data_IF_637730010546
#
_entry.id   IF_637730010546
#
_cell.length_a   1.000
_cell.length_b   1.000
_cell.length_c   1.000
_cell.angle_alpha   90.00
_cell.angle_beta   90.00
_cell.angle_gamma   90.00
#
_symmetry.space_group_name_H-M   'P 1'
#
loop_
_entity.id
_entity.type
_entity.pdbx_description
1 polymer ?
#
# COMPACT_ATOMS: atom_id res chain seq x y z
N UNK A 1 -23.53 -1.40 32.43
CA UNK A 1 -22.19 -2.43 32.37
C UNK A 1 -20.90 -1.20 32.33
N UNK A 2 -20.34 -1.35 33.21
CA UNK A 2 -19.02 -0.54 32.75
C UNK A 2 -18.13 -0.76 31.41
N UNK A 3 -18.26 -0.09 30.26
CA UNK A 3 -17.25 0.12 29.67
C UNK A 3 -16.49 0.56 30.03
N UNK A 4 -14.95 -0.41 29.98
CA UNK A 4 -13.77 0.28 30.35
C UNK A 4 -13.00 0.62 28.88
N UNK A 5 -12.51 1.94 28.19
CA UNK A 5 -11.53 2.40 27.28
C UNK A 5 -10.70 1.77 26.98
N UNK A 6 -10.14 0.85 25.92
CA UNK A 6 -9.07 -0.27 25.85
C UNK A 6 -8.67 0.81 24.67
N UNK A 7 -7.81 1.81 25.19
CA UNK A 7 -6.49 2.49 24.55
C UNK A 7 -5.85 1.77 23.36
N UNK A 8 -5.96 0.78 22.29
CA UNK A 8 -4.81 0.68 21.57
C UNK A 8 -4.13 1.42 21.01
N UNK A 9 -2.60 1.32 21.28
CA UNK A 9 -1.56 2.47 20.83
C UNK A 9 -1.56 2.20 19.21
N UNK A 10 -1.81 3.34 19.04
CA UNK A 10 -1.39 4.37 17.48
C UNK A 10 -0.26 3.77 16.99
N UNK A 11 -0.09 2.58 16.00
CA UNK A 11 1.28 1.99 15.71
C UNK A 11 1.18 2.59 14.02
N UNK A 12 2.55 2.56 14.06
CA UNK A 12 2.67 2.40 11.94
C UNK A 12 2.12 1.60 11.36
N UNK A 13 1.49 1.75 9.95
CA UNK A 13 0.80 0.60 9.57
C UNK A 13 1.71 -0.54 9.12
N UNK A 14 0.94 -1.52 9.29
CA UNK A 14 2.09 -2.89 8.89
C UNK A 14 1.75 -3.63 7.28
N UNK A 15 2.75 -3.15 6.41
CA UNK A 15 2.09 -4.06 5.16
C UNK A 15 2.25 -5.89 5.51
N UNK A 16 1.86 -6.65 5.04
CA UNK A 16 1.55 -8.55 5.62
C UNK A 16 3.22 -8.52 4.02
N UNK A 17 3.91 -9.22 4.53
CA UNK A 17 5.14 -9.43 4.35
C UNK A 17 5.12 -10.36 3.03
N UNK A 18 5.25 -10.22 1.92
CA UNK A 18 5.20 -11.12 0.67
C UNK A 18 3.81 -10.89 0.19
N UNK A 19 3.11 -10.24 1.08
CA UNK A 19 1.27 -9.73 -0.43
C UNK A 19 2.07 -8.73 -1.35
N UNK A 20 2.99 -7.90 -1.38
CA UNK A 20 2.90 -6.82 -2.44
C UNK A 20 3.74 -7.83 -3.71
N UNK A 21 2.36 -7.30 -5.20
CA UNK A 21 2.69 -8.05 -6.10
C UNK A 21 2.26 -7.07 -7.26
N UNK A 22 3.00 -7.21 -7.83
CA UNK A 22 2.96 -6.64 -9.24
C UNK A 22 1.90 -7.51 -10.20
N UNK A 23 0.80 -7.04 -10.87
CA UNK A 23 -0.29 -7.73 -11.57
C UNK A 23 -1.05 -6.95 -12.75
N UNK A 24 -1.77 -7.46 -13.68
CA UNK A 24 -2.35 -7.01 -14.46
C UNK A 24 -0.93 -6.36 -15.50
N UNK A 25 0.04 -6.40 -15.51
CA UNK A 25 1.00 -5.74 -16.44
C UNK A 25 0.68 -6.10 -17.75
N UNK A 26 0.20 -4.57 -18.43
CA UNK A 26 0.13 -4.72 -19.74
C UNK A 26 1.13 -3.27 -20.75
N UNK A 27 1.54 -3.47 -21.81
CA UNK A 27 2.53 -2.31 -22.50
C UNK A 27 1.46 -0.89 -22.05
N UNK A 28 0.53 -0.71 -21.65
CA UNK A 28 -0.13 0.26 -21.04
C UNK A 28 -0.13 0.75 -19.26
N UNK A 29 0.35 -0.29 -19.04
CA UNK A 29 0.08 -0.18 -17.24
C UNK A 29 -0.19 -1.30 -16.81
N UNK A 30 0.08 -1.66 -14.86
CA UNK A 30 0.07 -2.80 -14.39
C UNK A 30 -0.33 -1.85 -12.93
N UNK A 31 -0.88 -3.23 -11.93
CA UNK A 31 -1.14 -2.97 -10.90
C UNK A 31 -0.46 -3.25 -9.80
N UNK A 32 -0.20 -2.61 -8.79
CA UNK A 32 0.22 -2.76 -7.44
C UNK A 32 -1.01 -3.33 -6.25
N UNK A 33 -1.11 -4.40 -5.66
CA UNK A 33 -1.73 -5.27 -5.32
C UNK A 33 -1.07 -5.06 -3.59
N UNK A 34 -1.41 -4.85 -2.66
CA UNK A 34 -0.60 -5.21 -1.78
C UNK A 34 -1.77 -5.38 0.01
N UNK A 35 -1.50 -6.31 0.81
CA UNK A 35 -2.25 -6.04 2.07
C UNK A 35 -1.45 -5.53 2.99
N UNK A 36 -2.36 -4.37 3.76
CA UNK A 36 -1.46 -3.75 5.09
C UNK A 36 -2.77 -3.73 6.11
N UNK A 37 -2.32 -3.58 7.50
CA UNK A 37 -3.27 -3.22 8.28
C UNK A 37 -2.63 -1.87 9.26
N UNK A 38 -3.50 -0.73 9.41
CA UNK A 38 -3.69 0.81 10.12
C UNK A 38 -4.34 0.13 11.54
N UNK A 39 -3.68 0.04 12.80
CA UNK A 39 -4.68 0.10 13.42
C UNK A 39 -4.93 1.66 14.01
N UNK A 40 -4.58 2.50 13.77
CA UNK A 40 -5.34 4.00 14.07
C UNK A 40 -6.16 4.14 13.23
N UNK A 41 -6.57 3.45 11.95
CA UNK A 41 -7.89 3.22 11.22
C UNK A 41 -7.51 4.26 10.43
N UNK A 42 -6.27 5.13 10.04
CA UNK A 42 -6.20 6.49 9.32
C UNK A 42 -5.07 6.33 8.49
N UNK A 43 -4.67 6.92 7.17
CA UNK A 43 -3.39 6.51 6.36
C UNK A 43 -3.35 8.07 5.46
N UNK A 44 -1.64 8.89 5.37
CA UNK A 44 -2.18 9.58 4.99
C UNK A 44 -1.75 9.62 3.73
N UNK A 45 -0.76 8.44 3.29
CA UNK A 45 0.00 8.48 1.93
C UNK A 45 0.68 6.77 1.74
N UNK A 46 0.89 6.85 0.94
CA UNK A 46 1.61 5.88 0.23
C UNK A 46 2.67 5.93 -0.89
N UNK A 47 3.97 5.38 -0.29
CA UNK A 47 5.24 5.78 -1.10
C UNK A 47 5.23 4.18 -2.08
N UNK A 48 5.51 4.67 -3.16
CA UNK A 48 6.10 2.91 -4.46
C UNK A 48 7.20 3.08 -5.24
N UNK A 49 7.99 2.92 -5.11
CA UNK A 49 9.43 2.68 -5.22
C UNK A 49 10.03 1.70 -5.99
N UNK A 50 9.84 1.93 -7.67
CA UNK A 50 10.00 0.94 -8.52
C UNK A 50 11.32 0.74 -8.66
N UNK A 51 11.72 -0.78 -8.89
CA UNK A 51 13.49 -0.55 -9.65
C UNK A 51 13.36 -1.56 -10.43
N UNK A 52 13.79 -0.89 -11.93
CA UNK A 52 14.00 -1.53 -13.25
C UNK A 52 14.44 -2.94 -12.97
N UNK A 53 14.07 -4.11 -13.83
CA UNK A 53 14.58 -5.45 -14.23
C UNK A 53 16.01 -5.24 -14.24
N UNK A 54 17.70 -6.21 -14.10
CA UNK A 54 18.33 -5.93 -15.06
C UNK A 54 18.46 -5.86 -16.32
N UNK A 55 19.38 -4.90 -16.52
CA UNK A 55 19.08 -4.52 -18.21
C UNK A 55 18.53 -3.76 -18.61
N UNK A 56 17.10 -3.67 -18.02
CA UNK A 56 16.27 -2.06 -18.18
C UNK A 56 15.96 -0.79 -17.90
N UNK A 57 15.71 -0.35 -18.29
CA UNK A 57 15.42 1.15 -17.53
C UNK A 57 14.38 1.79 -17.24
N UNK A 58 13.78 1.94 -16.22
CA UNK A 58 11.92 2.45 -15.68
C UNK A 58 12.21 3.66 -15.89
N UNK A 59 11.29 4.07 -16.67
CA UNK A 59 11.02 6.03 -16.18
C UNK A 59 10.01 5.82 -15.20
N UNK A 60 10.38 7.12 -14.17
CA UNK A 60 9.40 7.09 -12.81
C UNK A 60 9.38 5.92 -11.77
N UNK A 61 10.70 6.20 -11.11
CA UNK A 61 11.32 5.02 -10.19
C UNK A 61 10.60 5.36 -8.47
N UNK A 62 9.54 6.62 -8.68
CA UNK A 62 9.06 6.33 -6.97
C UNK A 62 7.56 7.50 -7.41
N UNK A 63 6.56 6.83 -6.87
CA UNK A 63 5.37 7.33 -6.96
C UNK A 63 4.53 7.78 -5.43
N UNK A 64 4.44 8.65 -5.32
CA UNK A 64 3.79 9.24 -3.65
C UNK A 64 2.22 9.15 -4.33
N UNK A 65 1.48 8.29 -3.76
CA UNK A 65 -0.16 8.31 -3.37
C UNK A 65 -0.92 8.79 -2.68
N UNK A 66 -1.56 9.88 -2.92
CA UNK A 66 -2.18 10.34 -1.16
C UNK A 66 -3.33 9.52 -1.18
N UNK A 67 -3.28 8.54 0.01
CA UNK A 67 -4.46 7.94 0.52
C UNK A 67 -5.39 8.54 1.42
N UNK A 68 -5.42 9.54 1.97
CA UNK A 68 -6.41 10.64 2.63
C UNK A 68 -7.71 10.61 2.40
N UNK A 69 -8.42 10.24 1.26
CA UNK A 69 -9.49 10.21 0.63
C UNK A 69 -10.15 8.88 0.41
N UNK A 70 -8.96 7.87 0.36
CA UNK A 70 -9.28 6.54 0.22
C UNK A 70 -9.72 6.04 1.43
N UNK A 71 -8.77 6.92 2.41
CA UNK A 71 -8.92 5.85 3.80
C UNK A 71 -10.30 6.39 4.62
N UNK A 72 -10.39 7.87 4.32
CA UNK A 72 -11.70 8.12 4.52
C UNK A 72 -13.08 6.85 4.02
N UNK A 73 -13.00 6.92 2.73
CA UNK A 73 -13.76 5.64 2.38
C UNK A 73 -13.40 4.48 3.54
N UNK A 74 -12.56 3.53 3.70
CA UNK A 74 -12.04 2.25 3.97
C UNK A 74 -12.06 2.35 5.18
N UNK A 75 -12.49 3.33 6.48
CA UNK A 75 -12.55 3.67 7.75
C UNK A 75 -13.50 4.03 8.47
N UNK A 76 -15.10 4.30 7.29
CA UNK A 76 -15.94 4.84 8.43
C UNK A 76 -16.70 3.93 9.29
N UNK A 77 -17.53 4.73 10.05
CA UNK A 77 -18.17 3.58 11.13
C UNK A 77 -19.63 2.88 10.90
N UNK A 78 -19.55 2.50 9.74
CA UNK A 78 -20.90 1.57 9.33
C UNK A 78 -20.37 0.09 9.20
N UNK A 79 -19.40 -0.21 9.11
CA UNK A 79 -18.98 -1.64 9.22
C UNK A 79 -17.95 -2.47 10.04
N UNK A 80 -19.45 -2.51 11.01
CA UNK A 80 -18.68 -4.10 12.07
C UNK A 80 -17.88 -4.51 11.05
N UNK A 81 -16.45 -4.35 10.59
CA UNK A 81 -15.81 -5.65 9.98
C UNK A 81 -14.80 -5.75 11.29
N UNK A 82 -14.63 -7.05 11.65
CA UNK A 82 -13.85 -7.20 12.76
C UNK A 82 -12.49 -7.40 12.59
N UNK A 83 -12.22 -7.30 11.38
CA UNK A 83 -10.73 -7.39 10.62
C UNK A 83 -9.43 -6.06 11.20
N UNK A 84 -10.28 -5.38 12.40
CA UNK A 84 -9.06 -4.88 13.20
C UNK A 84 -7.90 -3.98 12.38
N UNK A 85 -8.47 -3.51 10.88
CA UNK A 85 -8.04 -2.33 10.75
C UNK A 85 -6.96 -2.84 9.11
N UNK A 86 -7.04 -4.37 8.68
CA UNK A 86 -6.65 -4.67 7.78
C UNK A 86 -7.56 -4.48 6.55
N UNK A 87 -6.83 -3.79 5.42
CA UNK A 87 -7.00 -3.41 4.26
C UNK A 87 -6.48 -4.24 2.67
N UNK A 88 -7.22 -4.27 1.74
CA UNK A 88 -6.32 -4.42 0.51
C UNK A 88 -6.27 -3.25 -0.31
N UNK A 89 -5.29 -2.98 -0.77
CA UNK A 89 -4.82 -1.71 -1.33
C UNK A 89 -4.31 -2.28 -3.14
N UNK A 90 -4.82 -1.59 -4.11
CA UNK A 90 -4.80 -1.82 -5.55
C UNK A 90 -4.40 -0.85 -6.48
N UNK A 91 -3.45 -0.58 -6.56
CA UNK A 91 -3.29 0.99 -7.33
C UNK A 91 -2.86 1.11 -9.04
N UNK A 92 -3.61 1.34 -9.53
CA UNK A 92 -3.23 1.48 -10.92
C UNK A 92 -2.40 2.25 -11.28
N UNK A 93 -1.23 2.19 -11.84
CA UNK A 93 -0.16 2.94 -12.43
C UNK A 93 0.13 2.72 -13.95
N UNK A 94 -0.39 3.77 -14.93
CA UNK A 94 0.26 4.12 -15.99
C UNK A 94 1.88 3.69 -16.24
N UNK A 95 1.79 2.97 -17.25
CA UNK A 95 2.77 2.38 -17.68
C UNK A 95 3.33 2.51 -18.93
N UNK A 96 4.87 2.64 -19.55
CA UNK A 96 4.95 3.03 -21.08
C UNK A 96 6.08 2.28 -21.09
N UNK A 97 6.41 1.05 -22.20
CA UNK A 97 7.50 0.33 -22.19
C UNK A 97 7.82 -0.97 -22.41
N UNK A 98 8.84 -1.54 -21.91
CA UNK A 98 8.95 -3.12 -21.73
C UNK A 98 8.35 -3.78 -20.99
N UNK A 99 7.28 -4.62 -20.78
CA UNK A 99 7.25 -4.81 -19.39
C UNK A 99 7.86 -5.26 -18.60
N UNK A 100 8.93 -6.51 -19.28
CA UNK A 100 10.03 -7.00 -18.85
C UNK A 100 10.77 -6.05 -17.93
N UNK A 101 10.91 -4.99 -18.28
CA UNK A 101 11.44 -4.15 -17.30
C UNK A 101 11.34 -3.68 -16.27
N UNK A 102 10.11 -4.19 -15.75
CA UNK A 102 9.34 -4.17 -14.29
C UNK A 102 9.79 -5.01 -13.20
N UNK A 103 11.16 -4.58 -12.47
CA UNK A 103 11.70 -5.56 -11.56
C UNK A 103 10.81 -6.21 -10.16
N UNK A 104 11.31 -4.84 -9.22
CA UNK A 104 10.36 -5.11 -8.05
C UNK A 104 9.67 -3.67 -7.70
N UNK A 105 9.03 -3.76 -6.40
CA UNK A 105 8.41 -2.54 -6.19
C UNK A 105 8.53 -2.59 -4.97
N UNK A 106 9.14 -1.42 -4.19
CA UNK A 106 8.90 -1.33 -2.64
C UNK A 106 8.05 -0.26 -1.72
N UNK A 107 6.86 -0.70 -1.18
CA UNK A 107 6.13 -0.06 -0.71
C UNK A 107 5.77 0.28 0.67
N UNK A 108 5.47 1.57 0.80
CA UNK A 108 5.89 1.95 2.20
C UNK A 108 4.33 2.91 2.41
N UNK A 109 3.48 2.44 3.28
CA UNK A 109 2.52 3.76 4.30
C UNK A 109 3.03 4.24 5.35
N UNK A 110 2.31 5.24 5.04
CA UNK A 110 2.26 6.40 6.47
C UNK A 110 0.98 7.01 6.72
N UNK A 111 1.29 6.85 8.23
CA UNK A 111 -0.50 7.25 8.91
C UNK A 111 -0.19 8.57 9.94
N UNK A 112 -0.89 8.81 10.65
CA UNK A 112 -0.78 9.53 11.69
C UNK A 112 0.26 9.37 12.83
N UNK A 113 0.51 7.94 13.04
CA UNK A 113 1.79 7.22 13.84
C UNK A 113 3.02 7.50 13.64
N UNK A 114 3.41 6.85 12.04
CA UNK A 114 4.51 6.92 11.50
C UNK A 114 4.39 6.05 10.11
N UNK A 115 5.45 5.78 9.82
CA UNK A 115 6.02 5.13 8.57
C UNK A 115 5.97 3.63 8.92
N UNK A 116 5.22 2.53 7.93
CA UNK A 116 5.40 1.26 7.87
C UNK A 116 6.86 0.82 7.46
N UNK A 117 7.44 -0.63 7.65
CA UNK A 117 8.35 -0.53 7.18
C UNK A 117 8.26 -0.97 5.71
N UNK A 118 9.33 -0.71 4.72
CA UNK A 118 9.17 -0.77 3.89
C UNK A 118 9.10 -2.46 3.19
N UNK A 119 8.05 -2.78 2.21
CA UNK A 119 8.33 -4.13 1.82
C UNK A 119 8.20 -3.94 0.35
N UNK A 120 9.17 -5.26 -0.24
CA UNK A 120 9.22 -4.91 -2.02
C UNK A 120 8.21 -6.73 -2.27
N UNK A 121 8.02 -6.22 -3.06
CA UNK A 121 7.17 -7.08 -4.05
C UNK A 121 7.78 -7.07 -5.47
N UNK A 122 7.59 -8.63 -6.21
CA UNK A 122 7.83 -8.75 -7.65
C UNK A 122 6.44 -8.95 -8.13
N UNK A 123 6.98 -9.33 -9.54
CA UNK A 123 6.05 -10.32 -10.26
C UNK A 123 5.59 -10.79 -10.06
#
# INVERSE_FOLDING_TARGET
>A
MPSAPITVPRLAPVIVPGSVKITSITSSGFQVILDASSTPRDLTGATFTFAAAPNATLNGTSQTVSLTTAASGWFVPANENPSGGTFSLTVPFPFTGNTSALGTVSVTLTNSAGTSVAQSGGQ
#
